data_IF_719611948809
#
_entry.id   IF_719611948809
#
_cell.length_a   1.000
_cell.length_b   1.000
_cell.length_c   1.000
_cell.angle_alpha   90.00
_cell.angle_beta   90.00
_cell.angle_gamma   90.00
#
_symmetry.space_group_name_H-M   'P 1'
#
loop_
_entity.id
_entity.type
_entity.pdbx_description
1 polymer ?
#
# COMPACT_ATOMS: atom_id res chain seq x y z
N UNK A 1 -15.04 4.87 9.79
CA UNK A 1 -14.44 3.41 9.98
C UNK A 1 -15.25 2.42 9.55
N UNK A 2 -14.70 1.72 8.30
CA UNK A 2 -15.20 0.30 7.58
C UNK A 2 -13.99 -0.85 7.59
N UNK A 3 -14.22 -1.85 7.93
CA UNK A 3 -13.09 -2.96 8.36
C UNK A 3 -13.38 -3.60 7.04
N UNK A 4 -11.78 -3.78 6.71
CA UNK A 4 -11.09 -4.68 5.41
C UNK A 4 -11.38 -5.91 5.13
N UNK A 5 -11.70 -6.27 6.48
CA UNK A 5 -11.79 -8.52 6.78
C UNK A 5 -13.33 -8.46 7.19
N UNK A 6 -14.04 -9.50 6.25
CA UNK A 6 -15.25 -9.99 7.20
C UNK A 6 -15.18 -11.82 7.15
N UNK A 7 -15.18 -12.01 8.34
CA UNK A 7 -14.74 -13.51 8.19
C UNK A 7 -16.22 -14.08 9.09
N UNK A 8 -16.90 -14.66 8.16
CA UNK A 8 -18.29 -15.50 8.87
C UNK A 8 -18.21 -16.83 9.70
N UNK A 9 -18.64 -16.74 11.08
CA UNK A 9 -18.66 -17.90 11.86
C UNK A 9 -19.88 -18.46 12.01
N UNK A 10 -20.29 -19.78 12.27
CA UNK A 10 -21.42 -20.52 12.99
C UNK A 10 -21.40 -20.02 14.61
N UNK A 11 -19.75 -20.04 15.42
CA UNK A 11 -19.37 -20.09 16.57
C UNK A 11 -18.37 -18.74 17.06
N UNK A 12 -18.78 -18.73 17.77
CA UNK A 12 -17.34 -17.35 18.53
C UNK A 12 -17.13 -18.00 20.00
N UNK A 13 -15.53 -18.30 19.84
CA UNK A 13 -14.67 -18.68 21.20
C UNK A 13 -15.24 -18.11 22.03
N UNK A 14 -15.50 -18.80 23.15
CA UNK A 14 -16.62 -18.23 24.77
C UNK A 14 -15.38 -18.94 25.55
N UNK A 15 -15.08 -18.00 26.81
CA UNK A 15 -15.11 -18.75 27.84
C UNK A 15 -15.85 -19.75 28.48
N UNK A 16 -15.31 -20.21 29.63
CA UNK A 16 -16.23 -20.75 30.42
C UNK A 16 -16.94 -20.55 31.17
N UNK A 17 -17.22 -18.99 31.61
CA UNK A 17 -18.16 -17.95 31.37
C UNK A 17 -19.14 -17.96 30.73
N UNK A 18 -19.06 -18.41 29.52
CA UNK A 18 -19.94 -17.92 28.41
C UNK A 18 -19.78 -16.39 27.54
N UNK A 19 -18.80 -15.73 28.25
CA UNK A 19 -17.99 -14.52 27.67
C UNK A 19 -17.14 -14.46 26.26
N UNK A 20 -17.29 -13.92 24.68
CA UNK A 20 -16.62 -13.62 24.15
C UNK A 20 -15.04 -13.71 24.82
N UNK A 21 -14.00 -14.80 24.15
CA UNK A 21 -12.93 -14.94 24.65
C UNK A 21 -12.10 -14.43 23.39
N UNK A 22 -11.83 -13.16 23.92
CA UNK A 22 -11.01 -12.11 23.30
C UNK A 22 -9.60 -12.28 22.13
N UNK A 23 -8.76 -13.17 23.53
CA UNK A 23 -7.39 -13.88 23.28
C UNK A 23 -7.93 -14.92 22.20
N UNK A 24 -8.63 -15.92 22.71
CA UNK A 24 -8.78 -16.73 21.44
C UNK A 24 -9.25 -15.97 19.84
N UNK A 25 -10.07 -15.53 20.09
CA UNK A 25 -10.42 -15.21 18.80
C UNK A 25 -9.29 -14.10 18.25
N UNK A 26 -8.38 -13.41 18.57
CA UNK A 26 -7.19 -12.54 18.21
C UNK A 26 -6.27 -13.72 16.92
N UNK A 27 -5.94 -15.20 18.19
CA UNK A 27 -5.08 -15.92 17.74
C UNK A 27 -5.59 -16.48 16.19
N UNK A 28 -7.26 -16.59 16.50
CA UNK A 28 -7.47 -17.33 15.09
C UNK A 28 -7.53 -16.11 13.90
N UNK A 29 -8.32 -14.88 14.39
CA UNK A 29 -8.01 -13.64 13.16
C UNK A 29 -6.22 -13.76 12.66
N UNK A 30 -4.81 -14.08 13.88
CA UNK A 30 -4.07 -13.91 13.19
C UNK A 30 -3.63 -15.05 11.97
N UNK A 31 -3.98 -16.10 12.67
CA UNK A 31 -4.02 -17.36 11.03
C UNK A 31 -4.69 -17.26 10.30
N UNK A 32 -5.75 -16.45 9.86
CA UNK A 32 -6.44 -16.15 8.71
C UNK A 32 -5.47 -15.21 8.01
N UNK A 33 -4.90 -14.24 8.80
CA UNK A 33 -4.37 -13.30 7.82
C UNK A 33 -3.25 -13.72 7.00
N UNK A 34 -2.46 -15.06 7.35
CA UNK A 34 -1.37 -15.74 6.53
C UNK A 34 -2.03 -16.04 5.63
N UNK A 35 -3.43 -16.94 5.55
CA UNK A 35 -3.47 -18.06 4.39
C UNK A 35 -3.99 -17.11 3.04
N UNK A 36 -4.31 -15.74 3.38
CA UNK A 36 -4.31 -15.15 1.95
C UNK A 36 -3.47 -14.44 1.11
N UNK A 37 -2.19 -14.45 2.15
CA UNK A 37 -0.96 -13.66 1.58
C UNK A 37 -0.56 -14.48 0.34
N UNK A 38 -1.06 -14.90 -0.76
CA UNK A 38 -0.57 -15.21 -2.49
C UNK A 38 0.29 -14.35 -2.95
N UNK A 39 1.77 -13.72 -2.16
CA UNK A 39 2.32 -12.78 -2.47
C UNK A 39 2.69 -12.83 -3.91
N UNK A 40 2.37 -12.87 -4.79
CA UNK A 40 2.39 -12.33 -5.98
C UNK A 40 3.24 -11.19 -6.58
N UNK A 41 4.69 -10.92 -6.97
CA UNK A 41 5.28 -9.76 -7.13
C UNK A 41 4.87 -9.01 -8.37
N UNK A 42 5.10 -7.87 -8.42
CA UNK A 42 4.62 -7.12 -9.41
C UNK A 42 5.78 -8.02 -10.99
N UNK A 43 4.73 -7.66 -12.08
CA UNK A 43 5.85 -8.28 -13.20
C UNK A 43 5.78 -7.58 -14.09
N UNK A 44 4.74 -6.51 -14.82
CA UNK A 44 4.96 -5.40 -15.67
C UNK A 44 6.36 -4.44 -15.17
N UNK A 45 6.74 -3.79 -16.10
CA UNK A 45 7.59 -2.78 -15.68
C UNK A 45 6.45 -1.48 -15.42
N UNK A 46 5.49 -0.76 -15.67
CA UNK A 46 4.50 -0.15 -15.07
C UNK A 46 3.89 -0.61 -13.40
N UNK A 47 4.09 -2.16 -13.24
CA UNK A 47 4.07 -2.56 -12.04
C UNK A 47 5.09 -1.78 -10.88
N UNK A 48 5.91 -2.52 -11.61
CA UNK A 48 7.31 -1.90 -10.81
C UNK A 48 7.92 -0.50 -10.41
N UNK A 49 6.92 -0.05 -11.50
CA UNK A 49 7.17 2.07 -11.69
C UNK A 49 6.50 2.21 -10.51
N UNK A 50 5.08 1.60 -10.19
CA UNK A 50 3.99 1.74 -9.34
C UNK A 50 4.34 1.67 -7.74
N UNK A 51 4.74 0.33 -8.10
CA UNK A 51 5.25 -0.30 -6.77
C UNK A 51 6.52 0.20 -5.93
N UNK A 52 6.96 0.75 -6.67
CA UNK A 52 8.25 2.21 -6.03
C UNK A 52 7.86 3.43 -5.61
N UNK A 53 6.41 3.82 -6.39
CA UNK A 53 6.36 4.90 -5.58
C UNK A 53 5.06 4.77 -4.54
N UNK A 54 4.75 3.92 -4.50
CA UNK A 54 3.57 2.84 -3.31
C UNK A 54 5.27 3.02 -2.22
N UNK A 55 5.98 2.31 -2.21
CA UNK A 55 6.98 2.58 -1.31
C UNK A 55 7.26 3.21 -0.84
N UNK A 56 7.85 4.69 -1.48
CA UNK A 56 8.16 6.08 -0.70
C UNK A 56 7.03 6.54 0.17
N UNK A 57 5.67 6.14 -0.98
CA UNK A 57 4.77 7.09 -0.07
C UNK A 57 4.07 6.69 1.27
N UNK A 58 3.70 5.54 1.21
CA UNK A 58 3.63 4.36 2.37
C UNK A 58 4.83 4.44 3.56
N UNK A 59 6.40 4.18 3.01
CA UNK A 59 7.28 3.84 3.93
C UNK A 59 7.40 2.80 4.33
N UNK A 60 6.79 1.52 3.23
CA UNK A 60 6.62 0.23 3.07
C UNK A 60 8.23 -0.20 2.20
N UNK A 61 8.99 -1.28 3.08
CA UNK A 61 9.91 -1.89 1.68
C UNK A 61 9.12 -2.37 0.07
N UNK A 62 9.86 -2.18 -0.79
CA UNK A 62 8.83 -2.29 -2.27
C UNK A 62 8.69 -4.20 -2.02
N UNK A 63 9.59 -5.03 -1.57
CA UNK A 63 9.48 -6.21 -1.56
C UNK A 63 7.79 -6.84 -0.51
N UNK A 64 7.77 -6.06 0.17
CA UNK A 64 6.14 -6.03 0.50
C UNK A 64 5.04 -5.97 -0.25
N UNK A 65 4.96 -5.16 -1.43
CA UNK A 65 4.39 -4.82 -2.44
C UNK A 65 4.06 -5.85 -3.11
N UNK A 66 3.04 -6.65 -3.34
CA UNK A 66 2.21 -7.73 -4.42
C UNK A 66 1.40 -6.96 -5.32
N UNK A 67 1.32 -7.54 -6.50
CA UNK A 67 0.43 -6.79 -7.33
C UNK A 67 -0.68 -6.64 -7.41
N UNK A 68 -1.19 -7.71 -6.38
CA UNK A 68 -2.79 -8.14 -5.86
C UNK A 68 -3.30 -7.48 -4.27
N UNK A 69 -1.99 -6.77 -3.68
CA UNK A 69 -1.75 -5.66 -2.91
C UNK A 69 -3.24 -4.50 -3.29
N UNK A 70 -3.50 -4.76 -2.05
CA UNK A 70 -4.53 -3.18 -2.00
C UNK A 70 -4.28 -1.94 -1.57
N UNK A 71 -4.14 -0.68 -1.64
CA UNK A 71 -3.26 0.15 -1.03
C UNK A 71 -3.64 0.82 0.41
N UNK A 72 -4.93 0.83 0.15
CA UNK A 72 -5.53 0.89 1.81
C UNK A 72 -5.19 -0.47 2.28
N UNK A 73 -5.18 -1.33 2.45
CA UNK A 73 -4.42 -2.40 3.44
C UNK A 73 -3.35 -2.03 3.78
N UNK A 74 -2.52 -1.71 3.02
CA UNK A 74 -1.27 -1.35 3.14
C UNK A 74 -0.95 -0.41 3.86
N UNK A 75 -1.75 0.32 4.74
CA UNK A 75 -1.84 1.89 5.77
C UNK A 75 -2.28 2.75 4.31
N UNK A 76 -2.26 3.01 3.05
CA UNK A 76 -2.78 3.80 2.86
C UNK A 76 -3.73 4.81 3.10
N UNK A 77 -3.94 6.04 3.17
CA UNK A 77 -4.85 6.91 3.49
C UNK A 77 -4.83 7.82 2.38
N UNK A 78 -6.33 8.92 2.31
CA UNK A 78 -6.95 9.68 1.53
C UNK A 78 -5.21 10.72 0.87
N UNK A 79 -4.71 11.12 2.41
CA UNK A 79 -3.40 12.05 2.01
C UNK A 79 -2.32 11.38 1.37
N UNK A 80 -2.15 9.90 1.46
CA UNK A 80 -1.31 9.23 0.72
C UNK A 80 -1.24 8.87 0.06
N UNK A 81 -2.69 8.99 -0.84
CA UNK A 81 -3.08 8.65 -2.04
C UNK A 81 -3.11 10.54 -2.82
N UNK A 82 -3.42 11.11 -2.12
CA UNK A 82 -3.24 12.47 -2.54
C UNK A 82 -1.33 12.88 -3.17
N UNK A 83 -0.64 12.26 -1.98
CA UNK A 83 0.85 12.42 -2.07
C UNK A 83 1.24 11.40 -3.88
N UNK A 84 0.47 10.14 -3.67
CA UNK A 84 0.91 9.70 -4.59
C UNK A 84 0.38 10.07 -6.02
N UNK A 85 -0.68 10.53 -6.42
CA UNK A 85 -1.09 11.29 -7.58
C UNK A 85 -0.26 12.77 -7.85
N UNK A 86 0.41 13.46 -6.33
CA UNK A 86 1.11 14.22 -7.24
C UNK A 86 2.54 13.74 -7.53
N UNK A 87 2.99 12.83 -6.75
CA UNK A 87 4.65 11.93 -6.96
C UNK A 87 4.22 11.80 -8.77
N UNK A 88 2.66 11.01 -9.17
CA UNK A 88 2.80 10.49 -10.61
C UNK A 88 2.48 11.74 -11.48
N UNK A 89 2.92 13.03 -11.47
CA UNK A 89 2.87 14.01 -11.87
C UNK A 89 1.34 14.38 -12.24
N UNK A 90 0.16 14.18 -11.33
CA UNK A 90 -1.27 13.69 -11.56
C UNK A 90 -1.64 12.99 -13.18
N UNK A 91 -0.68 11.72 -13.69
CA UNK A 91 -0.90 10.82 -14.44
C UNK A 91 -2.43 10.01 -14.23
N UNK A 92 -2.78 9.94 -12.69
CA UNK A 92 -3.87 9.59 -12.19
C UNK A 92 -4.53 10.03 -10.99
N UNK A 93 -5.73 10.82 -11.34
CA UNK A 93 -6.69 11.54 -10.20
C UNK A 93 -7.04 10.34 -9.34
N UNK A 94 -6.99 11.23 -8.37
CA UNK A 94 -7.47 10.56 -6.71
C UNK A 94 -8.93 9.47 -6.91
N UNK A 95 -9.56 10.05 -7.42
CA UNK A 95 -10.86 9.49 -8.05
C UNK A 95 -10.42 8.24 -8.26
N UNK A 96 -9.59 7.92 -9.74
CA UNK A 96 -8.86 6.71 -9.92
C UNK A 96 -8.25 6.18 -9.16
N UNK A 97 -7.69 6.25 -8.37
CA UNK A 97 -6.89 5.75 -7.11
C UNK A 97 -8.06 4.98 -6.21
N UNK A 98 -8.56 5.72 -6.09
CA UNK A 98 -10.00 5.02 -4.92
C UNK A 98 -10.62 4.09 -6.03
N UNK A 99 -10.97 4.25 -6.54
CA UNK A 99 -11.83 3.50 -7.41
C UNK A 99 -11.65 2.19 -8.02
N UNK A 100 -9.89 2.39 -7.88
CA UNK A 100 -9.06 0.63 -8.39
C UNK A 100 -7.77 1.07 -6.97
N UNK A 101 -8.13 0.58 -6.17
CA UNK A 101 -7.05 0.32 -4.99
C UNK A 101 -5.99 -0.80 -5.66
N UNK A 102 -5.86 -1.76 -6.36
CA UNK A 102 -5.02 -2.77 -6.28
C UNK A 102 -4.07 -2.40 -7.43
N UNK A 103 -2.59 -2.70 -7.35
CA UNK A 103 -1.72 -2.33 -7.43
C UNK A 103 -1.87 -2.69 -9.76
N UNK A 104 -2.05 -4.09 -9.76
CA UNK A 104 -2.37 -4.80 -11.28
C UNK A 104 -3.14 -3.36 -11.92
N UNK A 105 -4.29 -3.20 -11.15
CA UNK A 105 -5.73 -2.43 -11.92
C UNK A 105 -4.67 -0.93 -12.02
N UNK A 106 -4.40 -0.16 -10.98
CA UNK A 106 -3.84 1.04 -11.61
C UNK A 106 -2.70 0.94 -12.65
N UNK A 107 -1.29 -0.38 -12.70
CA UNK A 107 -0.99 -0.04 -13.25
C UNK A 107 -1.62 -0.21 -14.86
N UNK A 108 -2.75 -0.91 -15.21
CA UNK A 108 -3.00 -1.40 -16.56
C UNK A 108 -3.84 -0.02 -16.85
N UNK A 109 -4.43 0.99 -15.91
CA UNK A 109 -5.00 1.78 -15.98
C UNK A 109 -4.00 3.31 -16.65
N UNK A 110 -2.88 2.82 -16.06
CA UNK A 110 -1.50 3.87 -16.71
C UNK A 110 -0.82 3.87 -17.80
N UNK A 111 -1.20 2.39 -18.25
CA UNK A 111 -0.46 1.89 -19.29
C UNK A 111 -1.76 2.24 -20.73
N UNK A 112 -2.71 2.28 -20.71
CA UNK A 112 -4.05 2.73 -21.25
C UNK A 112 -3.97 4.24 -21.82
N UNK A 113 -3.77 4.70 -20.45
CA UNK A 113 -3.30 6.48 -20.64
C UNK A 113 -2.25 6.78 -21.48
N UNK A 114 -1.37 6.29 -21.35
CA UNK A 114 0.26 6.12 -21.37
C UNK A 114 0.11 5.95 -23.56
N UNK A 115 -0.57 5.02 -23.74
CA UNK A 115 -0.65 4.31 -25.25
C UNK A 115 -1.46 5.72 -25.86
N UNK A 116 -2.42 6.41 -25.20
CA UNK A 116 -2.78 7.74 -25.71
C UNK A 116 -1.86 8.75 -26.05
N UNK A 117 -0.89 8.94 -24.76
CA UNK A 117 -0.33 10.30 -25.27
C UNK A 117 1.18 9.53 -25.29
N UNK A 118 1.77 9.38 -26.79
CA UNK A 118 2.98 9.38 -26.97
C UNK A 118 4.04 10.14 -26.18
N UNK A 119 5.06 9.72 -25.28
CA UNK A 119 6.06 9.96 -24.66
C UNK A 119 6.48 9.57 -23.58
N UNK A 120 7.12 8.18 -23.13
CA UNK A 120 7.89 8.41 -21.95
C UNK A 120 8.37 9.38 -21.66
N UNK A 121 7.76 10.38 -19.99
CA UNK A 121 8.56 11.55 -19.55
C UNK A 121 8.63 10.79 -18.72
N UNK A 122 10.08 10.77 -18.21
CA UNK A 122 10.88 10.00 -17.06
C UNK A 122 10.71 10.54 -15.69
N UNK A 123 10.26 9.33 -14.40
CA UNK A 123 10.09 9.82 -13.03
C UNK A 123 10.79 10.92 -12.57
N UNK A 124 10.94 12.00 -12.12
CA UNK A 124 12.12 12.72 -11.40
C UNK A 124 12.86 12.05 -10.17
N UNK A 125 14.19 11.84 -10.22
CA UNK A 125 14.87 11.17 -9.37
C UNK A 125 14.47 11.38 -7.82
N UNK A 126 14.50 10.35 -6.65
CA UNK A 126 14.56 10.52 -5.63
C UNK A 126 14.93 12.21 -5.23
N UNK A 127 14.56 13.05 -4.49
CA UNK A 127 14.91 13.83 -3.90
C UNK A 127 15.56 13.21 -2.42
N UNK A 128 17.19 13.73 -2.34
CA UNK A 128 17.71 13.59 -1.20
C UNK A 128 17.38 14.05 0.20
N UNK A 129 16.29 12.93 0.87
CA UNK A 129 16.22 13.66 2.52
C UNK A 129 17.84 13.90 3.00
N UNK A 130 18.26 15.36 2.96
CA UNK A 130 18.98 16.03 3.34
C UNK A 130 19.11 15.66 5.04
N UNK A 131 19.88 15.01 5.58
CA UNK A 131 19.79 14.88 7.29
C UNK A 131 21.09 16.08 7.49
N UNK A 132 20.28 17.22 7.52
CA UNK A 132 21.04 18.53 8.37
C UNK A 132 22.00 17.74 9.44
N UNK A 133 23.20 17.21 9.64
CA UNK A 133 24.28 16.55 10.52
C UNK A 133 24.29 18.39 11.17
N UNK A 134 23.90 18.50 12.53
CA UNK A 134 24.24 19.43 13.38
C UNK A 134 25.19 18.92 14.78
N UNK A 135 26.74 19.09 13.85
CA UNK A 135 27.62 19.10 14.73
C UNK A 135 27.77 19.80 15.75
N UNK A 136 27.32 19.70 16.97
CA UNK A 136 27.61 21.03 17.92
C UNK A 136 29.14 20.47 18.21
N UNK A 137 29.68 21.72 18.34
CA UNK A 137 31.35 21.57 18.36
C UNK A 137 31.27 21.97 20.22
N UNK A 138 31.80 21.13 20.83
CA UNK A 138 31.67 21.36 22.27
C UNK A 138 33.11 21.59 22.24
N UNK A 139 33.88 22.87 23.02
CA UNK A 139 34.78 22.73 24.14
C UNK A 139 35.86 22.15 24.01
N UNK A 140 37.23 22.86 24.00
CA UNK A 140 38.32 22.99 24.95
C UNK A 140 38.92 24.00 24.56
#
# INVERSE_FOLDING_TARGET
MVPTTFHWRNSLPLTDNGKIDRKALTAVAAELDVAEQNHEGPNTATEHRLAAAWAEVLGIPKDQIGRRHHFFDLGGTSLSALKLAIALNRAVSFKDLAARPILAEQAALLERRFDGEGGVRAAPAPVPSGRCATTGTTAA
#
